data_IF_750324439271
#
_entry.id   IF_750324439271
#
_cell.length_a   1.000
_cell.length_b   1.000
_cell.length_c   1.000
_cell.angle_alpha   90.00
_cell.angle_beta   90.00
_cell.angle_gamma   90.00
#
_symmetry.space_group_name_H-M   'P 1'
#
loop_
_entity.id
_entity.type
_entity.pdbx_description
1 polymer ?
#
# COMPACT_ATOMS: atom_id res chain seq x y z
N UNK A 1 -38.30 -14.35 7.32
CA UNK A 1 -37.35 -13.20 7.40
C UNK A 1 -38.18 -12.31 6.61
N UNK A 2 -38.57 -11.12 7.09
CA UNK A 2 -39.22 -9.86 6.46
C UNK A 2 -38.40 -9.06 5.57
N UNK A 3 -39.46 -8.62 4.69
CA UNK A 3 -38.83 -7.52 3.71
C UNK A 3 -38.08 -5.85 4.45
N UNK A 4 -39.19 -5.83 5.54
CA UNK A 4 -38.25 -4.89 6.23
C UNK A 4 -37.12 -5.07 6.67
N UNK A 5 -36.93 -6.04 7.50
CA UNK A 5 -35.80 -6.20 8.09
C UNK A 5 -34.57 -6.61 7.23
N UNK A 6 -34.57 -6.90 5.59
CA UNK A 6 -33.99 -6.62 5.02
C UNK A 6 -33.09 -5.42 4.51
N UNK A 7 -33.92 -4.38 3.93
CA UNK A 7 -34.13 -2.94 3.70
C UNK A 7 -33.16 -2.69 5.14
N UNK A 8 -33.91 -2.94 6.35
CA UNK A 8 -32.52 -2.02 7.84
C UNK A 8 -31.09 -2.72 7.09
N UNK A 9 -31.09 -3.98 7.30
CA UNK A 9 -30.19 -4.56 6.95
C UNK A 9 -28.69 -4.30 5.84
N UNK A 10 -29.99 -3.84 5.01
CA UNK A 10 -29.23 -3.37 3.27
C UNK A 10 -28.75 -1.47 3.73
N UNK A 11 -29.61 -0.99 4.21
CA UNK A 11 -29.69 0.45 4.67
C UNK A 11 -28.64 0.31 5.76
N UNK A 12 -28.39 -0.28 6.47
CA UNK A 12 -26.57 -0.23 7.81
C UNK A 12 -25.93 -0.52 7.12
N UNK A 13 -25.34 -1.26 6.35
CA UNK A 13 -24.70 -1.87 5.66
C UNK A 13 -24.17 -0.78 4.80
N UNK A 14 -25.02 -0.45 3.99
CA UNK A 14 -24.62 0.57 2.89
C UNK A 14 -24.15 2.13 3.69
N UNK A 15 -25.06 2.45 4.45
CA UNK A 15 -24.64 3.23 5.47
C UNK A 15 -23.31 3.39 6.19
N UNK A 16 -23.03 2.18 6.47
CA UNK A 16 -21.42 1.62 7.12
C UNK A 16 -20.48 1.50 6.14
N UNK A 17 -20.88 1.67 4.74
CA UNK A 17 -19.64 1.02 3.53
C UNK A 17 -19.51 2.39 3.37
N UNK A 18 -20.87 3.17 3.32
CA UNK A 18 -20.66 4.70 2.62
C UNK A 18 -19.83 5.58 3.48
N UNK A 19 -20.57 5.39 4.92
CA UNK A 19 -19.81 6.46 5.73
C UNK A 19 -18.12 5.82 6.19
N UNK A 20 -17.60 6.27 5.63
CA UNK A 20 -15.74 6.10 5.27
C UNK A 20 -15.82 6.49 7.09
N UNK A 21 -14.65 5.84 7.99
CA UNK A 21 -14.77 5.69 9.26
C UNK A 21 -14.15 7.43 9.59
N UNK A 22 -14.65 8.12 10.77
CA UNK A 22 -14.12 9.01 11.20
C UNK A 22 -12.34 8.63 11.89
N UNK A 23 -12.06 7.74 11.45
CA UNK A 23 -10.38 7.19 11.24
C UNK A 23 -9.60 7.81 9.72
N UNK A 24 -10.68 8.68 8.79
CA UNK A 24 -9.98 9.38 7.89
C UNK A 24 -9.36 10.56 8.41
N UNK A 25 -9.18 11.24 9.55
CA UNK A 25 -8.63 12.27 10.17
C UNK A 25 -7.59 11.58 10.78
N UNK A 26 -7.55 10.28 11.90
CA UNK A 26 -5.97 9.42 11.51
C UNK A 26 -5.32 9.49 10.22
N UNK A 27 -5.54 8.45 9.05
CA UNK A 27 -5.02 8.13 8.49
C UNK A 27 -4.42 9.44 7.90
N UNK A 28 -5.05 10.60 7.45
CA UNK A 28 -5.00 12.28 7.20
C UNK A 28 -3.85 12.73 8.37
N UNK A 29 -3.96 12.65 9.45
CA UNK A 29 -3.00 12.79 10.03
C UNK A 29 -1.21 11.98 9.63
N UNK A 30 -2.00 11.19 9.66
CA UNK A 30 -0.36 10.07 9.44
C UNK A 30 0.08 10.59 8.49
N UNK A 31 -0.56 10.25 7.03
CA UNK A 31 -0.39 11.34 5.71
C UNK A 31 0.31 11.71 6.04
N UNK A 32 -0.33 13.38 6.18
CA UNK A 32 0.43 14.50 6.50
C UNK A 32 1.94 14.40 7.17
N UNK A 33 2.01 13.46 8.54
CA UNK A 33 3.18 13.31 9.24
C UNK A 33 4.06 12.70 8.44
N UNK A 34 3.75 11.62 7.67
CA UNK A 34 4.63 11.05 7.43
C UNK A 34 5.25 12.19 5.69
N UNK A 35 4.05 12.76 5.05
CA UNK A 35 4.36 14.19 3.96
C UNK A 35 5.47 15.22 4.70
N UNK A 36 5.64 15.47 6.00
CA UNK A 36 6.03 16.65 6.59
C UNK A 36 7.43 15.81 6.56
N UNK A 37 7.89 14.78 7.29
CA UNK A 37 9.06 14.18 7.92
C UNK A 37 9.78 13.44 6.08
N UNK A 38 9.23 13.53 5.18
CA UNK A 38 9.59 13.28 3.82
C UNK A 38 10.35 14.57 3.39
N UNK A 39 9.20 15.39 3.11
CA UNK A 39 9.74 16.52 2.87
C UNK A 39 10.85 17.55 3.55
N UNK A 40 10.88 17.11 5.14
CA UNK A 40 11.96 17.88 6.18
C UNK A 40 13.33 17.41 5.25
N UNK A 41 13.05 16.28 5.46
CA UNK A 41 14.45 14.99 4.46
C UNK A 41 15.21 15.28 3.64
N UNK A 42 14.00 15.48 2.60
CA UNK A 42 14.16 16.21 1.31
C UNK A 42 14.88 17.76 1.07
N UNK A 43 14.41 18.82 2.52
CA UNK A 43 14.87 19.73 2.47
C UNK A 43 16.87 19.94 3.08
N UNK A 44 16.70 19.12 3.75
CA UNK A 44 18.38 18.90 5.05
C UNK A 44 18.86 18.11 3.64
N UNK A 45 18.51 17.05 3.32
CA UNK A 45 19.49 16.80 2.49
C UNK A 45 19.88 17.54 1.18
N UNK A 46 19.07 18.54 0.68
CA UNK A 46 19.64 19.54 -0.33
C UNK A 46 20.51 20.73 0.22
N UNK A 47 20.12 21.13 1.62
CA UNK A 47 20.74 21.76 2.20
C UNK A 47 22.41 21.19 2.53
N UNK A 48 22.36 19.71 2.77
CA UNK A 48 23.74 19.37 3.18
C UNK A 48 24.20 19.16 1.88
N UNK A 49 23.88 19.04 0.59
CA UNK A 49 24.11 19.06 -0.51
C UNK A 49 25.10 20.30 -1.00
N UNK A 50 24.10 21.14 -1.08
CA UNK A 50 24.46 22.81 -1.21
C UNK A 50 25.96 23.07 -0.17
N UNK A 51 25.60 23.00 0.89
CA UNK A 51 26.91 23.31 2.04
C UNK A 51 28.20 22.43 1.54
N UNK A 52 28.34 21.20 1.02
CA UNK A 52 29.14 20.35 0.03
C UNK A 52 29.99 19.72 1.65
N UNK A 53 28.61 19.72 2.22
CA UNK A 53 29.03 18.91 3.66
C UNK A 53 29.27 17.28 3.22
N UNK A 54 30.84 16.83 4.33
CA UNK A 54 31.48 15.64 3.34
C UNK A 54 30.74 14.21 3.05
N UNK A 55 29.95 14.38 3.05
CA UNK A 55 29.43 12.81 2.02
C UNK A 55 29.26 12.86 0.95
N UNK A 56 29.42 11.83 -0.07
CA UNK A 56 29.20 11.45 -1.32
C UNK A 56 28.12 12.49 -1.78
N UNK A 57 28.10 13.26 -3.13
CA UNK A 57 27.18 13.91 -3.70
C UNK A 57 25.69 13.00 -4.29
N UNK A 58 26.02 11.80 -4.05
CA UNK A 58 25.46 10.58 -4.79
C UNK A 58 24.61 9.98 -3.73
N UNK A 59 25.01 10.12 -2.53
CA UNK A 59 23.59 9.85 -1.35
C UNK A 59 22.87 11.29 -1.54
N UNK A 60 23.12 11.99 -1.48
CA UNK A 60 22.20 13.55 -1.56
C UNK A 60 21.44 13.54 -2.88
N UNK A 61 21.95 12.98 -3.62
CA UNK A 61 20.62 12.63 -5.39
C UNK A 61 19.90 11.83 -4.37
N UNK A 62 20.95 10.47 -4.58
CA UNK A 62 19.50 9.40 -4.05
C UNK A 62 18.47 9.75 -2.90
N UNK A 63 18.99 10.37 -2.03
CA UNK A 63 18.05 10.98 -0.39
C UNK A 63 16.84 11.68 -1.16
N UNK A 64 17.22 12.76 -2.01
CA UNK A 64 16.11 14.05 -2.81
C UNK A 64 15.17 12.70 -3.59
N UNK A 65 16.06 12.09 -4.67
CA UNK A 65 14.67 11.46 -5.67
C UNK A 65 14.16 10.78 -4.99
N UNK A 66 14.41 9.61 -4.07
CA UNK A 66 13.38 8.63 -3.36
C UNK A 66 12.67 9.37 -2.30
N UNK A 67 12.62 10.39 -2.08
CA UNK A 67 11.49 11.40 -1.53
C UNK A 67 10.62 12.01 -2.05
N UNK A 68 11.42 12.21 -3.55
CA UNK A 68 9.93 12.67 -4.34
C UNK A 68 9.45 11.44 -5.01
N UNK A 69 9.61 10.52 -5.18
CA UNK A 69 9.13 9.30 -5.24
C UNK A 69 8.52 8.81 -4.47
N UNK A 70 8.90 9.02 -2.67
CA UNK A 70 8.14 8.59 -1.45
C UNK A 70 7.03 9.48 -1.69
N UNK A 71 6.99 10.94 -2.15
CA UNK A 71 5.46 11.62 -1.97
C UNK A 71 4.47 11.50 -2.99
N UNK A 72 5.20 11.01 -4.24
CA UNK A 72 4.11 10.33 -5.65
C UNK A 72 3.47 9.27 -4.84
N UNK A 73 4.49 7.95 -4.34
CA UNK A 73 4.06 7.15 -3.42
C UNK A 73 2.68 7.00 -2.72
N UNK A 74 2.72 8.26 -1.52
CA UNK A 74 2.06 8.66 -0.32
C UNK A 74 0.74 9.03 -1.08
N UNK A 75 0.77 9.82 -2.31
CA UNK A 75 -0.39 10.19 -2.96
C UNK A 75 -1.46 9.18 -3.95
N UNK A 76 -1.18 8.31 -3.68
CA UNK A 76 -1.62 6.98 -4.57
C UNK A 76 -2.75 6.80 -4.19
N UNK A 77 -2.98 6.24 -2.88
CA UNK A 77 -4.10 5.87 -2.71
C UNK A 77 -5.19 7.26 -2.31
N UNK A 78 -4.76 8.62 -1.82
CA UNK A 78 -5.41 9.40 -1.98
C UNK A 78 -5.80 10.10 -3.44
N UNK A 79 -5.44 9.85 -4.40
CA UNK A 79 -5.52 10.09 -5.99
C UNK A 79 -6.76 8.79 -6.38
N UNK A 80 -6.63 7.82 -6.12
CA UNK A 80 -7.71 6.58 -6.29
C UNK A 80 -9.31 7.39 -5.28
N UNK A 81 -8.88 7.18 -4.25
CA UNK A 81 -9.83 7.85 -3.07
C UNK A 81 -10.80 9.35 -4.24
N UNK A 82 -10.31 10.14 -3.92
CA UNK A 82 -10.62 11.78 -4.58
C UNK A 82 -10.75 11.66 -5.89
N UNK A 83 -10.03 11.48 -7.08
CA UNK A 83 -9.74 11.72 -8.53
C UNK A 83 -11.18 10.09 -8.67
N UNK A 84 -10.93 9.01 -8.86
CA UNK A 84 -11.21 7.85 -9.38
C UNK A 84 -12.65 7.16 -8.47
N UNK A 85 -12.72 7.94 -7.44
CA UNK A 85 -13.92 7.60 -6.16
C UNK A 85 -14.12 6.25 -6.31
N UNK A 86 -12.87 5.33 -6.07
CA UNK A 86 -12.46 4.23 -5.51
C UNK A 86 -12.70 4.34 -4.04
N UNK A 87 -13.77 3.33 -3.62
CA UNK A 87 -13.23 3.21 -1.86
C UNK A 87 -11.62 2.36 -1.69
N UNK A 88 -10.86 2.77 -0.92
CA UNK A 88 -10.19 2.00 -0.08
C UNK A 88 -10.53 1.57 1.08
N UNK A 89 -10.26 0.15 1.32
CA UNK A 89 -10.81 -0.32 3.00
C UNK A 89 -9.31 0.67 3.84
N UNK A 90 -9.64 0.82 4.58
CA UNK A 90 -8.83 1.31 5.77
C UNK A 90 -7.54 1.03 5.93
N UNK A 91 -7.73 -0.17 6.00
CA UNK A 91 -6.93 -1.36 6.38
C UNK A 91 -5.49 -1.96 5.36
N UNK A 92 -6.19 -1.72 4.00
CA UNK A 92 -5.42 -1.65 2.88
C UNK A 92 -4.86 -0.08 2.65
N UNK A 93 -5.02 0.89 2.98
CA UNK A 93 -4.30 2.26 3.41
C UNK A 93 -3.33 2.03 4.48
N UNK A 94 -3.32 1.90 5.78
CA UNK A 94 -2.49 1.66 6.40
C UNK A 94 -1.61 0.20 6.67
N UNK A 95 -1.53 -0.30 5.40
CA UNK A 95 -0.76 -1.25 5.30
C UNK A 95 0.26 -0.24 4.31
N UNK A 96 -0.44 0.06 3.10
CA UNK A 96 0.76 0.90 2.06
C UNK A 96 0.59 1.72 2.81
N UNK A 97 0.39 2.56 3.45
CA UNK A 97 1.38 3.87 4.33
C UNK A 97 2.31 3.42 5.21
N UNK A 98 2.26 2.13 6.03
CA UNK A 98 3.37 1.04 6.92
C UNK A 98 4.37 1.03 5.68
N UNK A 99 4.30 0.35 4.49
CA UNK A 99 4.75 -0.33 3.76
C UNK A 99 5.78 1.36 2.77
N UNK A 100 5.39 1.98 2.29
CA UNK A 100 5.88 3.25 2.03
C UNK A 100 6.73 3.87 2.79
N UNK A 101 6.08 4.17 4.40
CA UNK A 101 6.78 4.52 5.22
C UNK A 101 8.66 3.52 5.39
N UNK A 102 7.88 2.34 5.47
CA UNK A 102 9.50 1.65 5.82
C UNK A 102 10.57 1.35 4.63
N UNK A 103 9.73 1.75 3.21
CA UNK A 103 10.52 1.90 2.13
C UNK A 103 11.63 2.70 2.04
N UNK A 104 10.71 3.80 2.11
CA UNK A 104 11.57 5.01 1.96
C UNK A 104 11.87 6.08 3.15
N UNK A 105 11.09 6.01 3.86
CA UNK A 105 11.70 6.29 5.40
C UNK A 105 12.92 5.71 5.63
N UNK A 106 12.67 4.50 6.30
CA UNK A 106 13.66 4.21 6.54
C UNK A 106 14.80 3.42 5.94
N UNK A 107 14.07 2.82 5.02
CA UNK A 107 15.54 2.40 3.65
C UNK A 107 16.49 3.50 3.31
N UNK A 108 15.65 4.54 3.07
CA UNK A 108 16.59 5.30 2.31
C UNK A 108 17.14 6.85 3.06
N UNK A 109 16.57 7.18 4.12
CA UNK A 109 16.62 8.55 4.93
C UNK A 109 17.57 7.58 5.87
N UNK A 110 17.55 6.34 6.64
CA UNK A 110 18.05 6.10 7.49
C UNK A 110 19.18 4.67 6.85
N UNK A 111 19.34 5.02 5.44
CA UNK A 111 19.85 3.92 4.95
C UNK A 111 19.41 2.35 5.75
N UNK A 112 18.96 2.36 5.67
CA UNK A 112 18.85 0.53 5.82
C UNK A 112 18.85 -0.47 4.86
N UNK A 113 18.83 -0.11 3.74
CA UNK A 113 19.21 -0.82 2.26
C UNK A 113 21.03 -0.85 1.95
N UNK A 114 21.63 -0.23 2.94
CA UNK A 114 23.12 -0.47 3.12
C UNK A 114 23.58 -1.12 4.15
N UNK A 115 22.62 -0.81 5.59
CA UNK A 115 23.11 -1.30 6.96
C UNK A 115 22.61 -3.46 6.94
N UNK A 116 21.31 -3.34 6.38
CA UNK A 116 20.94 -5.10 6.45
C UNK A 116 20.98 -5.51 5.05
N UNK A 117 21.66 -6.81 4.48
CA UNK A 117 21.70 -7.27 3.46
C UNK A 117 20.26 -7.76 2.93
N UNK A 118 19.32 -8.34 4.32
CA UNK A 118 18.25 -8.85 3.81
C UNK A 118 17.07 -8.36 3.82
N UNK A 119 16.72 -6.31 4.07
CA UNK A 119 15.94 -5.55 4.01
C UNK A 119 15.31 -5.35 2.74
N UNK A 120 16.09 -4.86 1.87
CA UNK A 120 15.27 -5.11 0.32
C UNK A 120 14.47 -6.27 0.07
N UNK A 121 15.21 -7.43 0.11
CA UNK A 121 14.72 -8.83 -0.61
C UNK A 121 13.44 -9.09 0.64
N UNK A 122 13.32 -8.71 2.21
CA UNK A 122 12.08 -8.75 2.64
C UNK A 122 10.80 -7.60 2.45
N UNK A 123 11.16 -6.17 1.74
CA UNK A 123 10.24 -5.49 1.33
C UNK A 123 10.09 -6.25 0.00
N UNK A 124 11.05 -6.55 -1.25
CA UNK A 124 10.40 -7.33 -2.04
C UNK A 124 9.59 -8.14 -1.87
N UNK A 125 9.91 -9.58 -0.85
CA UNK A 125 8.81 -10.19 -0.64
C UNK A 125 7.81 -9.34 0.25
N UNK A 126 7.47 -9.11 0.89
CA UNK A 126 6.37 -8.49 1.20
C UNK A 126 4.98 -7.59 0.55
N UNK A 127 6.13 -6.54 -0.29
CA UNK A 127 5.71 -5.88 -1.53
C UNK A 127 4.90 -6.64 -2.19
N UNK A 128 5.64 -8.22 -2.71
CA UNK A 128 4.49 -8.97 -3.53
C UNK A 128 3.53 -9.51 -2.71
N UNK A 129 3.16 -10.03 -1.57
CA UNK A 129 2.23 -10.45 -0.66
C UNK A 129 1.24 -8.78 -0.70
N UNK A 130 1.95 -7.65 -0.62
CA UNK A 130 0.38 -6.72 -0.10
C UNK A 130 -0.01 -6.35 -1.90
N UNK A 131 0.78 -6.40 -2.68
CA UNK A 131 0.50 -6.46 -4.35
C UNK A 131 -0.90 -7.47 -4.45
N UNK A 132 -0.36 -8.86 -4.23
CA UNK A 132 -1.06 -9.75 -4.67
C UNK A 132 -2.69 -9.34 -3.75
N UNK A 133 -2.74 -8.83 -2.53
CA UNK A 133 -3.86 -8.85 -2.00
C UNK A 133 -4.73 -7.80 -2.59
N UNK A 134 -4.16 -6.86 -2.63
CA UNK A 134 -4.53 -5.01 -3.85
C UNK A 134 -5.10 -6.15 -5.27
N UNK A 135 -4.52 -7.06 -5.73
CA UNK A 135 -4.55 -7.63 -7.19
C UNK A 135 -5.93 -7.95 -7.10
N UNK A 136 -6.37 -9.24 -5.80
CA UNK A 136 -7.60 -9.68 -5.13
C UNK A 136 -8.57 -9.07 -5.41
N UNK A 137 -8.53 -7.81 -4.31
CA UNK A 137 -9.16 -6.97 -4.29
C UNK A 137 -9.88 -6.11 -5.70
N UNK A 138 -8.68 -5.73 -6.47
CA UNK A 138 -9.04 -5.60 -7.60
C UNK A 138 -10.37 -6.01 -8.92
N UNK A 139 -9.68 -7.33 -8.92
CA UNK A 139 -10.22 -8.29 -9.78
C UNK A 139 -11.92 -9.15 -9.09
N UNK A 140 -12.11 -8.37 -7.96
CA UNK A 140 -13.43 -8.73 -6.78
C UNK A 140 -14.37 -7.39 -7.08
N UNK A 141 -13.37 -6.66 -8.13
CA UNK A 141 -13.81 -5.32 -8.27
C UNK A 141 -14.95 -5.45 -9.51
N UNK A 142 -14.58 -5.90 -9.90
CA UNK A 142 -14.74 -6.56 -11.45
C UNK A 142 -15.54 -7.49 -11.97
N UNK A 143 -16.24 -8.89 -11.38
CA UNK A 143 -17.32 -9.73 -10.58
C UNK A 143 -18.76 -9.53 -10.34
N UNK A 144 -18.80 -7.31 -9.83
CA UNK A 144 -19.86 -7.07 -9.58
C UNK A 144 -20.30 -6.19 -10.44
N UNK A 145 -19.77 -5.86 -12.09
CA UNK A 145 -20.19 -4.91 -13.42
C UNK A 145 -21.39 -5.97 -13.76
N UNK A 146 -22.57 -4.97 -13.03
CA UNK A 146 -24.19 -4.90 -13.73
C UNK A 146 -24.82 -6.05 -14.44
N UNK A 147 -23.73 -7.69 -14.84
CA UNK A 147 -24.33 -8.81 -15.35
C UNK A 147 -23.89 -9.86 -14.76
N UNK A 148 -24.90 -10.34 -14.60
CA UNK A 148 -25.17 -12.03 -13.60
C UNK A 148 -24.40 -13.04 -14.33
N UNK A 149 -23.44 -12.57 -15.62
CA UNK A 149 -22.90 -12.99 -16.56
C UNK A 149 -21.16 -13.77 -16.59
N UNK A 150 -20.25 -13.05 -15.39
CA UNK A 150 -19.01 -13.27 -14.94
C UNK A 150 -19.31 -13.99 -13.84
N UNK A 151 -19.03 -15.14 -13.86
CA UNK A 151 -18.45 -15.77 -12.28
C UNK A 151 -17.29 -16.07 -12.94
N UNK A 152 -16.72 -15.81 -11.73
CA UNK A 152 -14.96 -16.08 -11.97
C UNK A 152 -14.62 -17.00 -11.27
N UNK A 153 -13.77 -18.01 -12.01
CA UNK A 153 -13.50 -19.35 -10.89
C UNK A 153 -12.57 -18.75 -9.78
N UNK A 154 -12.16 -19.74 -8.87
CA UNK A 154 -11.29 -18.73 -7.63
C UNK A 154 -9.83 -19.02 -8.27
N UNK A 155 -9.93 -20.16 -8.95
CA UNK A 155 -8.37 -20.52 -9.56
C UNK A 155 -8.26 -18.77 -10.69
N UNK A 156 -9.49 -18.70 -11.51
CA UNK A 156 -8.90 -17.21 -12.36
C UNK A 156 -8.72 -15.95 -11.41
N UNK A 157 -9.10 -15.95 -10.17
CA UNK A 157 -9.16 -14.90 -9.33
C UNK A 157 -7.84 -14.86 -8.78
N UNK A 158 -7.35 -15.84 -8.39
CA UNK A 158 -6.02 -16.19 -7.53
C UNK A 158 -4.77 -15.90 -8.61
N UNK A 159 -4.98 -16.35 -9.83
CA UNK A 159 -4.03 -16.40 -10.90
C UNK A 159 -3.93 -14.95 -11.39
N UNK A 160 -5.30 -14.14 -11.96
CA UNK A 160 -5.05 -12.40 -12.10
C UNK A 160 -4.31 -11.92 -10.91
N UNK A 161 -4.44 -12.12 -9.52
CA UNK A 161 -3.99 -11.09 -8.59
C UNK A 161 -2.20 -11.67 -8.58
N UNK A 162 -1.78 -13.17 -8.77
CA UNK A 162 -0.72 -13.29 -8.61
C UNK A 162 -0.20 -12.68 -9.96
N UNK A 163 -0.82 -12.55 -11.44
CA UNK A 163 0.08 -11.90 -12.74
C UNK A 163 0.02 -10.18 -12.14
N UNK A 164 -1.15 -9.62 -11.35
CA UNK A 164 -1.23 -8.05 -11.19
C UNK A 164 0.29 -7.90 -10.19
N UNK A 165 0.43 -8.99 -9.42
CA UNK A 165 1.60 -8.58 -8.67
C UNK A 165 2.89 -8.32 -9.39
N UNK A 166 3.05 -9.59 -9.84
CA UNK A 166 3.89 -9.41 -10.87
C UNK A 166 4.81 -8.37 -12.09
N UNK A 167 3.16 -8.21 -12.54
CA UNK A 167 3.30 -6.95 -13.11
C UNK A 167 3.87 -5.52 -12.70
N UNK A 168 3.45 -5.32 -11.57
CA UNK A 168 3.88 -4.21 -10.83
C UNK A 168 5.35 -4.43 -10.56
N UNK A 169 5.66 -5.45 -9.84
CA UNK A 169 7.25 -5.50 -9.80
C UNK A 169 7.73 -5.71 -10.83
N UNK A 170 7.54 -6.52 -12.09
CA UNK A 170 8.45 -5.42 -13.01
C UNK A 170 8.08 -4.51 -13.69
N UNK A 171 7.23 -3.63 -13.45
CA UNK A 171 7.07 -2.09 -13.85
C UNK A 171 8.03 -1.24 -12.52
N UNK A 172 8.08 -2.07 -11.57
CA UNK A 172 8.98 -1.09 -10.17
C UNK A 172 10.69 -1.57 -10.82
N UNK A 173 11.08 -2.70 -11.25
CA UNK A 173 12.48 -2.55 -11.86
C UNK A 173 12.60 -2.25 -12.81
N UNK A 174 11.52 -1.60 -14.09
CA UNK A 174 11.57 -0.48 -14.65
C UNK A 174 11.88 0.67 -14.48
N UNK A 175 11.49 1.10 -13.57
CA UNK A 175 11.77 2.17 -12.48
C UNK A 175 13.18 2.35 -12.05
N UNK A 176 14.01 1.00 -11.67
CA UNK A 176 15.06 1.14 -10.88
C UNK A 176 16.05 1.43 -12.33
N UNK A 177 15.60 0.66 -12.78
CA UNK A 177 16.82 0.77 -14.12
C UNK A 177 16.70 1.98 -14.87
N UNK A 178 15.49 2.71 -15.16
CA UNK A 178 15.37 4.35 -15.55
C UNK A 178 16.39 5.16 -14.84
N UNK A 179 15.53 4.93 -13.66
CA UNK A 179 16.42 6.37 -12.38
C UNK A 179 17.78 5.86 -13.00
N UNK A 180 18.30 4.67 -12.70
CA UNK A 180 20.31 4.35 -12.84
C UNK A 180 20.27 5.08 -13.98
N UNK A 181 20.15 5.06 -15.05
CA UNK A 181 20.11 5.24 -16.79
C UNK A 181 19.83 6.78 -16.58
N UNK A 182 18.80 7.20 -16.27
CA UNK A 182 18.66 9.12 -16.46
C UNK A 182 19.91 9.77 -15.51
N UNK A 183 20.05 9.22 -14.48
CA UNK A 183 20.94 10.10 -13.30
C UNK A 183 22.47 9.66 -13.77
N UNK A 184 22.94 8.29 -14.29
CA UNK A 184 24.30 8.14 -15.41
C UNK A 184 24.31 8.83 -16.04
N UNK A 185 23.20 9.34 -17.17
CA UNK A 185 23.04 10.33 -18.56
C UNK A 185 23.99 11.79 -17.83
N UNK A 186 22.72 12.15 -16.65
CA UNK A 186 22.79 13.50 -16.11
C UNK A 186 23.86 13.73 -15.35
N UNK A 187 24.95 12.85 -14.81
CA UNK A 187 25.82 12.93 -13.77
C UNK A 187 26.70 12.12 -13.76
N UNK A 188 27.02 10.98 -14.38
CA UNK A 188 28.19 10.12 -14.99
C UNK A 188 27.89 9.33 -13.72
N UNK A 189 29.03 8.33 -13.86
CA UNK A 189 29.20 7.27 -12.90
C UNK A 189 28.91 7.61 -11.48
N UNK A 190 30.05 8.95 -11.02
CA UNK A 190 29.91 9.17 -9.63
C UNK A 190 28.34 10.07 -9.38
N UNK A 191 27.97 10.61 -10.11
CA UNK A 191 26.24 11.10 -9.42
C UNK A 191 25.16 10.28 -10.12
N UNK A 192 25.28 9.17 -10.37
CA UNK A 192 24.55 8.04 -10.53
C UNK A 192 23.98 7.50 -9.48
N UNK A 193 23.01 6.86 -9.88
CA UNK A 193 22.02 6.20 -8.63
C UNK A 193 22.08 4.69 -8.85
N UNK A 194 22.23 4.17 -7.55
CA UNK A 194 22.28 3.00 -7.95
C UNK A 194 21.47 1.74 -7.28
N UNK A 195 20.51 2.31 -8.25
CA UNK A 195 18.65 1.48 -7.51
C UNK A 195 18.76 -0.39 -7.60
N UNK A 196 19.01 -0.66 -8.66
CA UNK A 196 19.75 -1.52 -9.09
C UNK A 196 20.98 -2.65 -8.42
N UNK A 197 21.56 -1.83 -7.82
CA UNK A 197 22.63 -1.76 -7.06
C UNK A 197 24.08 -2.14 -8.04
N UNK A 198 23.85 -2.01 -9.35
CA UNK A 198 24.54 -2.24 -10.87
C UNK A 198 26.17 -1.41 -10.59
N UNK A 199 26.73 -0.44 -9.22
CA UNK A 199 27.94 -0.20 -9.62
C UNK A 199 28.77 -1.04 -8.59
N UNK A 200 27.91 -1.62 -7.73
CA UNK A 200 28.80 -2.25 -6.29
C UNK A 200 29.37 -3.61 -7.09
N UNK A 201 29.13 -4.28 -8.28
CA UNK A 201 29.86 -5.27 -9.31
C UNK A 201 31.04 -4.42 -10.17
N UNK A 202 30.99 -3.16 -10.42
CA UNK A 202 32.17 -2.69 -11.45
C UNK A 202 33.53 -2.07 -10.38
N UNK A 203 34.40 -2.66 -11.76
CA UNK A 203 35.39 -1.98 -11.27
C UNK A 203 36.37 -1.84 -12.81
N UNK A 204 37.78 -0.82 -12.21
CA UNK A 204 38.02 -0.66 -13.61
C UNK A 204 39.04 -1.74 -13.96
N UNK A 205 38.95 -1.77 -15.84
CA UNK A 205 40.25 -2.44 -16.44
C UNK A 205 41.88 -1.88 -15.93
N UNK A 206 42.59 -2.71 -15.05
CA UNK A 206 43.91 -2.68 -14.35
C UNK A 206 43.94 -1.18 -13.25
N UNK A 207 42.79 -1.17 -12.56
CA UNK A 207 43.00 -0.74 -11.26
C UNK A 207 43.18 0.60 -11.31
N UNK A 208 42.97 1.04 -12.07
CA UNK A 208 41.94 3.12 -12.37
C UNK A 208 41.53 3.34 -11.54
N UNK A 209 41.17 4.52 -10.88
CA UNK A 209 40.17 5.08 -10.29
C UNK A 209 38.51 5.30 -11.54
N UNK A 210 37.54 4.85 -10.71
CA UNK A 210 36.34 4.69 -11.85
C UNK A 210 36.12 5.87 -13.32
N UNK A 211 36.48 6.84 -12.31
CA UNK A 211 36.41 7.77 -13.08
C UNK A 211 37.62 8.33 -14.15
N UNK A 212 38.30 7.30 -13.84
CA UNK A 212 39.44 7.56 -15.43
C UNK A 212 38.79 6.71 -16.88
N UNK A 213 39.02 7.55 -17.41
CA UNK A 213 39.02 7.05 -19.61
C UNK A 213 39.52 5.98 -19.03
N UNK A 214 38.77 4.67 -19.22
CA UNK A 214 38.33 3.32 -19.23
C UNK A 214 37.23 2.19 -19.36
N UNK A 215 37.45 1.14 -19.60
CA UNK A 215 36.24 0.18 -19.86
C UNK A 215 35.82 -0.15 -18.41
N UNK A 216 34.74 -0.22 -18.03
CA UNK A 216 34.32 -0.68 -16.82
C UNK A 216 34.37 -2.20 -17.05
N UNK A 217 34.58 -3.16 -16.25
CA UNK A 217 34.50 -4.53 -15.74
C UNK A 217 33.49 -4.77 -14.58
N UNK A 218 32.88 -6.03 -15.06
CA UNK A 218 32.22 -6.43 -14.02
C UNK A 218 32.73 -7.56 -12.87
N UNK A 219 33.17 -7.47 -11.44
CA UNK A 219 33.13 -8.30 -10.76
C UNK A 219 32.02 -9.74 -10.88
N UNK A 220 30.94 -9.60 -11.11
CA UNK A 220 29.91 -10.40 -11.43
C UNK A 220 29.83 -10.89 -12.39
N UNK A 221 29.80 -12.56 -12.85
CA UNK A 221 29.92 -13.29 -13.81
C UNK A 221 28.42 -13.03 -14.63
N UNK A 222 27.42 -11.89 -14.41
CA UNK A 222 26.04 -11.91 -14.61
C UNK A 222 25.90 -10.37 -14.68
N UNK A 223 26.54 -9.06 -13.82
CA UNK A 223 26.82 -8.02 -13.74
C UNK A 223 25.95 -7.99 -12.05
N UNK A 224 25.79 -6.87 -11.37
CA UNK A 224 25.13 -6.65 -9.61
C UNK A 224 23.74 -6.18 -10.29
N UNK A 225 23.73 -5.54 -11.36
CA UNK A 225 22.54 -4.63 -11.29
C UNK A 225 21.76 -5.50 -11.94
N UNK A 226 21.54 -6.87 -12.99
CA UNK A 226 20.88 -8.12 -13.41
C UNK A 226 20.76 -9.08 -12.00
N UNK A 227 21.52 -9.25 -11.48
CA UNK A 227 21.49 -10.05 -10.10
C UNK A 227 20.53 -10.23 -9.26
N UNK A 228 20.77 -8.43 -9.02
CA UNK A 228 19.98 -7.76 -7.61
C UNK A 228 18.26 -8.07 -8.32
N UNK A 229 17.76 -7.47 -9.76
CA UNK A 229 16.29 -7.67 -10.13
C UNK A 229 15.46 -8.23 -10.30
N UNK A 230 16.77 -9.17 -10.71
CA UNK A 230 16.22 -11.04 -11.17
C UNK A 230 15.84 -11.59 -9.61
N UNK A 231 16.35 -11.47 -8.44
CA UNK A 231 16.21 -11.84 -6.73
C UNK A 231 14.77 -11.19 -6.04
N UNK A 232 15.01 -9.79 -6.83
CA UNK A 232 13.53 -8.83 -5.89
C UNK A 232 12.29 -9.45 -6.60
N UNK A 233 12.46 -9.77 -8.29
CA UNK A 233 11.20 -10.36 -8.61
C UNK A 233 10.63 -11.80 -8.09
N UNK A 234 12.06 -12.27 -7.65
CA UNK A 234 11.68 -14.09 -6.86
C UNK A 234 11.54 -13.93 -5.84
N UNK A 235 11.66 -12.95 -5.47
CA UNK A 235 11.30 -13.15 -3.44
C UNK A 235 9.77 -12.35 -3.40
N UNK A 236 9.53 -11.62 -4.57
CA UNK A 236 8.60 -11.34 -5.00
C UNK A 236 7.28 -11.98 -5.45
N UNK A 237 7.42 -12.93 -5.98
CA UNK A 237 7.11 -13.73 -6.56
C UNK A 237 6.69 -15.11 -5.60
N UNK A 238 7.52 -15.14 -4.35
CA UNK A 238 7.56 -15.70 -3.03
C UNK A 238 6.25 -15.27 -2.64
N UNK A 239 6.53 -14.18 -1.68
CA UNK A 239 5.45 -13.13 -1.46
C UNK A 239 3.56 -13.39 -1.65
N UNK A 240 4.07 -13.55 -3.24
CA UNK A 240 2.97 -13.31 -3.98
C UNK A 240 1.82 -14.49 -3.36
N UNK A 241 2.46 -15.76 -3.91
CA UNK A 241 2.37 -17.03 -4.16
C UNK A 241 1.56 -17.39 -3.08
N UNK A 242 2.49 -17.09 -1.50
CA UNK A 242 2.19 -17.38 -0.19
C UNK A 242 0.57 -16.73 -0.10
N UNK A 243 0.40 -15.65 -0.53
CA UNK A 243 -1.12 -14.62 -0.28
C UNK A 243 -2.11 -15.34 -0.96
N UNK A 244 -1.56 -15.86 -2.50
CA UNK A 244 -2.30 -16.28 -3.42
C UNK A 244 -2.69 -17.32 -3.24
N UNK A 245 -1.97 -18.31 -2.38
CA UNK A 245 -2.44 -20.13 -1.83
C UNK A 245 -3.44 -19.73 -0.38
N UNK A 246 -3.13 -18.65 0.20
CA UNK A 246 -4.12 -18.87 1.37
C UNK A 246 -5.40 -18.14 0.59
N UNK A 247 -5.71 -17.29 -0.20
CA UNK A 247 -6.75 -16.68 -0.86
C UNK A 247 -7.50 -18.17 -1.30
N UNK A 248 -6.50 -18.94 -2.24
CA UNK A 248 -7.44 -19.84 -2.88
C UNK A 248 -8.00 -20.70 -1.67
N UNK A 249 -7.39 -21.19 -0.75
CA UNK A 249 -8.03 -21.59 0.13
C UNK A 249 -9.21 -20.98 0.77
N UNK A 250 -8.92 -20.32 1.27
CA UNK A 250 -9.81 -19.40 1.87
C UNK A 250 -11.39 -19.06 0.99
N UNK A 251 -11.16 -18.94 -0.47
CA UNK A 251 -12.45 -19.11 -1.17
C UNK A 251 -12.75 -20.25 -1.26
N UNK A 252 -12.29 -21.43 -0.89
CA UNK A 252 -13.08 -22.54 -1.11
C UNK A 252 -13.56 -22.95 0.60
N UNK A 253 -12.80 -22.75 1.67
CA UNK A 253 -13.42 -23.29 3.19
C UNK A 253 -14.33 -22.09 3.62
N UNK A 254 -14.45 -20.56 3.40
CA UNK A 254 -15.00 -19.47 3.65
C UNK A 254 -15.47 -18.56 2.48
N UNK A 255 -16.68 -18.95 1.60
CA UNK A 255 -16.12 -17.66 0.32
C UNK A 255 -17.17 -16.16 0.99
N UNK A 256 -17.41 -16.20 1.85
CA UNK A 256 -17.68 -14.85 2.49
C UNK A 256 -16.73 -14.05 2.95
N UNK A 257 -14.93 -14.67 3.13
CA UNK A 257 -14.14 -13.87 4.06
C UNK A 257 -13.58 -12.55 3.52
N UNK A 258 -13.73 -12.39 2.81
CA UNK A 258 -13.28 -11.12 1.82
C UNK A 258 -14.69 -9.84 1.95
N UNK A 259 -15.85 -10.27 2.29
CA UNK A 259 -17.14 -9.57 2.07
C UNK A 259 -16.67 -7.69 2.91
N UNK A 260 -16.74 -6.78 2.02
CA UNK A 260 -16.02 -5.65 2.91
C UNK A 260 -14.78 -5.07 2.93
N UNK A 261 -14.33 -5.97 2.12
CA UNK A 261 -12.25 -5.88 2.38
C UNK A 261 -12.36 -5.30 1.06
N UNK A 262 -13.46 -5.11 -0.04
CA UNK A 262 -13.00 -4.81 -1.80
C UNK A 262 -13.01 -3.35 -1.98
N UNK A 263 -11.93 -3.50 -2.99
CA UNK A 263 -11.87 -2.17 -3.00
C UNK A 263 -13.29 -1.95 -4.33
N UNK A 264 -13.76 -0.71 -4.56
CA UNK A 264 -15.08 -0.73 -4.98
C UNK A 264 -15.22 0.74 -5.56
N UNK A 265 -16.06 1.28 -6.36
CA UNK A 265 -16.81 2.18 -6.64
C UNK A 265 -17.80 2.65 -5.78
N UNK A 266 -18.02 3.79 -5.26
CA UNK A 266 -19.11 4.38 -4.50
C UNK A 266 -20.31 4.32 -4.56
N UNK A 267 -20.52 4.36 -6.11
CA UNK A 267 -21.38 3.97 -6.85
C UNK A 267 -22.67 2.94 -7.11
N UNK A 268 -21.30 2.01 -6.58
CA UNK A 268 -21.97 0.27 -6.71
C UNK A 268 -22.17 -0.25 -5.53
N UNK A 269 -21.58 0.48 -4.29
CA UNK A 269 -21.87 0.12 -2.95
C UNK A 269 -23.22 -0.11 -2.38
N UNK A 270 -24.73 0.14 -2.70
CA UNK A 270 -25.84 0.63 -2.01
C UNK A 270 -26.15 -1.15 -3.09
N UNK A 271 -26.09 -1.28 -4.42
CA UNK A 271 -26.31 -2.57 -5.56
C UNK A 271 -25.77 -3.36 -4.95
N UNK A 272 -24.37 -3.39 -4.86
CA UNK A 272 -23.49 -4.82 -4.05
C UNK A 272 -24.13 -4.90 -2.72
N UNK A 273 -24.76 -4.22 -1.94
CA UNK A 273 -25.34 -4.48 -0.83
C UNK A 273 -26.29 -5.31 -0.66
N UNK A 274 -27.26 -4.57 -1.64
CA UNK A 274 -28.68 -5.54 -1.70
C UNK A 274 -28.28 -6.83 -2.00
N UNK A 275 -27.58 -7.21 -3.26
CA UNK A 275 -27.04 -8.18 -4.02
C UNK A 275 -26.74 -9.34 -2.76
N UNK A 276 -25.82 -8.58 -2.36
CA UNK A 276 -24.96 -9.61 -0.95
C UNK A 276 -26.42 -10.20 0.26
N UNK A 277 -27.48 -9.13 0.41
CA UNK A 277 -28.19 -9.61 1.61
C UNK A 277 -28.81 -10.54 0.85
N UNK A 278 -29.43 -10.35 -0.28
CA UNK A 278 -30.55 -10.75 -1.53
C UNK A 278 -29.77 -12.82 -1.24
N UNK A 279 -28.71 -12.55 -1.23
CA UNK A 279 -28.19 -14.12 -1.45
C UNK A 279 -27.79 -14.65 -0.51
N UNK A 280 -28.25 -14.34 0.63
CA UNK A 280 -27.93 -14.72 2.50
C UNK A 280 -28.83 -16.07 2.73
N UNK A 281 -28.31 -17.40 2.94
CA UNK A 281 -29.28 -18.37 3.69
C UNK A 281 -29.93 -17.20 4.74
N UNK A 282 -30.71 -18.07 5.39
CA UNK A 282 -31.41 -17.32 6.36
C UNK A 282 -30.78 -17.88 8.00
N UNK A 283 -30.02 -18.75 7.91
CA UNK A 283 -28.91 -18.91 9.02
C UNK A 283 -27.60 -17.56 9.13
N UNK A 284 -27.09 -16.97 7.97
CA UNK A 284 -26.30 -16.02 7.65
C UNK A 284 -27.29 -14.70 7.72
N UNK A 285 -28.11 -14.64 7.37
CA UNK A 285 -29.36 -13.50 7.33
C UNK A 285 -29.67 -13.15 9.10
N UNK A 286 -29.79 -14.15 9.39
CA UNK A 286 -30.24 -14.21 11.10
C UNK A 286 -28.55 -13.87 12.02
N UNK A 287 -27.70 -14.18 11.90
CA UNK A 287 -26.58 -13.90 12.13
C UNK A 287 -25.94 -12.22 11.62
N UNK A 288 -26.59 -12.41 10.87
CA UNK A 288 -25.67 -10.87 10.29
C UNK A 288 -26.72 -9.96 10.73
N UNK A 289 -28.09 -10.40 11.04
CA UNK A 289 -29.18 -8.92 11.65
C UNK A 289 -28.54 -8.82 13.36
N UNK A 290 -28.86 -10.18 13.72
CA UNK A 290 -28.52 -9.96 14.93
C UNK A 290 -27.03 -9.27 15.75
N UNK A 291 -26.15 -9.14 14.70
CA UNK A 291 -24.89 -8.66 14.25
C UNK A 291 -25.33 -7.14 14.36
N UNK A 292 -26.27 -6.62 13.90
CA UNK A 292 -26.30 -5.33 13.49
C UNK A 292 -27.03 -4.91 14.99
N UNK A 293 -28.35 -5.40 15.40
CA UNK A 293 -28.65 -5.06 16.50
C UNK A 293 -27.66 -4.51 17.20
N UNK A 294 -26.78 -5.72 18.02
CA UNK A 294 -25.30 -5.23 18.82
C UNK A 294 -24.66 -4.25 18.57
N UNK A 295 -24.52 -4.34 17.25
CA UNK A 295 -23.82 -3.06 16.81
C UNK A 295 -24.64 -1.57 16.95
N UNK A 296 -26.01 -1.66 16.63
CA UNK A 296 -26.53 -0.71 17.10
C UNK A 296 -27.02 -0.30 18.62
N UNK A 297 -26.79 -0.85 19.46
CA UNK A 297 -26.85 -1.17 20.45
C UNK A 297 -25.94 -0.31 21.76
N UNK A 298 -24.53 -0.99 21.07
CA UNK A 298 -23.55 -0.66 21.47
C UNK A 298 -23.28 0.78 21.22
N UNK A 299 -23.44 0.99 20.11
CA UNK A 299 -23.44 2.53 18.92
C UNK A 299 -24.37 3.44 20.13
N UNK A 300 -24.71 2.79 20.36
CA UNK A 300 -26.02 3.84 21.83
C UNK A 300 -25.53 3.90 22.58
N UNK A 301 -25.16 3.10 23.44
CA UNK A 301 -24.08 2.93 24.76
C UNK A 301 -23.26 3.96 24.65
N UNK A 302 -22.63 4.06 23.87
CA UNK A 302 -21.10 4.54 23.68
C UNK A 302 -21.50 6.30 23.67
N UNK A 303 -22.55 6.94 22.47
CA UNK A 303 -23.25 7.98 22.53
C UNK A 303 -23.53 8.62 23.80
N UNK A 304 -24.50 7.73 24.83
CA UNK A 304 -24.68 8.18 26.04
C UNK A 304 -24.02 8.19 27.03
N UNK A 305 -22.88 7.82 27.18
CA UNK A 305 -21.78 7.66 27.73
C UNK A 305 -20.72 8.70 27.51
N UNK A 306 -21.02 9.67 26.28
CA UNK A 306 -20.02 10.66 25.69
C UNK A 306 -20.91 11.85 26.17
N UNK A 307 -22.68 11.56 26.04
CA UNK A 307 -23.93 12.95 26.59
C UNK A 307 -23.17 13.01 28.63
N UNK A 308 -23.15 11.85 28.80
CA UNK A 308 -22.77 11.79 30.25
C UNK A 308 -21.32 12.77 30.61
N UNK A 309 -20.24 12.45 30.14
CA UNK A 309 -19.30 13.00 29.92
C UNK A 309 -19.30 14.51 29.66
N UNK A 310 -19.44 15.15 28.43
CA UNK A 310 -19.80 16.51 28.40
C UNK A 310 -21.21 17.43 29.10
N UNK A 311 -21.99 16.33 29.49
CA UNK A 311 -22.97 16.73 30.17
C UNK A 311 -22.35 17.16 32.05
N UNK A 312 -20.70 16.52 32.15
CA UNK A 312 -20.75 16.77 33.89
C UNK A 312 -19.51 17.91 33.42
N UNK A 313 -18.48 18.56 32.37
CA UNK A 313 -17.78 19.69 32.16
C UNK A 313 -18.77 20.67 31.69
N UNK A 314 -19.91 20.86 31.85
CA UNK A 314 -20.80 21.77 31.51
C UNK A 314 -21.20 22.15 33.31
N UNK A 315 -21.34 21.47 34.00
CA UNK A 315 -22.19 21.66 35.52
C UNK A 315 -20.74 21.89 36.62
N UNK A 316 -19.54 22.42 36.53
CA UNK A 316 -18.29 22.71 37.09
C UNK A 316 -18.05 24.18 37.18
N UNK A 317 -18.82 25.21 36.56
CA UNK A 317 -18.33 26.59 36.42
C UNK A 317 -19.05 27.85 36.49
N UNK A 318 -20.07 27.35 37.53
CA UNK A 318 -21.25 28.29 38.16
C UNK A 318 -21.48 27.73 39.49
N UNK A 319 -20.48 28.10 40.04
CA UNK A 319 -20.55 28.92 41.70
C UNK A 319 -19.13 28.61 42.15
N UNK A 320 -18.62 29.84 42.17
CA UNK A 320 -18.18 30.61 43.60
C UNK A 320 -17.84 32.18 43.45
N UNK A 321 -18.93 32.73 44.21
CA UNK A 321 -18.70 34.10 44.49
C UNK A 321 -17.71 34.86 44.48
#
# INVERSE_FOLDING_TARGET
MTESEKEDLIGFRTRKLVKQHTGNRVLYWVLLIMTILVTASAVYSLVKCILGSGEMLETYINQIQMCVLAIVCLNIPVFFQKKLKVRIPDFIAVIVYCFIFIHFILGEIYRFYDHYILFDKVLHTTGGAIIAFIGFSVVLSFTNLESKKVKLSPFFIVLFSFCFALSIEYIWELVEYAVDTVTYRLSGFIGASNMQRWKDGIVTAGGAPVWAEGGYVTSSLRGTGLKDSMMDMLVNIIGAAVVCGVALIGLKLRPDWFEGKRLMSYKKIPEYVRENVERMSEEEFSAAYARMLEEKENAEKKDLRRKKLLGKDGKGKKKND
#
